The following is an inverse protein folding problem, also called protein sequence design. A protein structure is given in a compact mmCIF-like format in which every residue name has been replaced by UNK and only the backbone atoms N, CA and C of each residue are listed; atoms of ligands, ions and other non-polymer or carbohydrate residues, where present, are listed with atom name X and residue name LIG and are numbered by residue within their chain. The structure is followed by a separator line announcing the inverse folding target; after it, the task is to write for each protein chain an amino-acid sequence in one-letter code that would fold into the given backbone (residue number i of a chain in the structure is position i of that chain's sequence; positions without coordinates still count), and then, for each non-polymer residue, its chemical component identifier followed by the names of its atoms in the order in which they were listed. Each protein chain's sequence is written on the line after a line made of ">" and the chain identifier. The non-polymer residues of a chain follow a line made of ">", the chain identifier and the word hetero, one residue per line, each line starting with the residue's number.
data_IF_292665102252
#
_entry.id   IF_292665102252
#
_cell.length_a   1.000
_cell.length_b   1.000
_cell.length_c   1.000
_cell.angle_alpha   90.00
_cell.angle_beta   90.00
_cell.angle_gamma   90.00
#
_symmetry.space_group_name_H-M   'P 1'
#
loop_
_entity.id
_entity.type
_entity.pdbx_description
1 polymer ?
#
# COMPACT_ATOMS: atom_id res chain seq x y z
N UNK A 1 -31.81 -6.73 1.67
CA UNK A 1 -32.21 -6.08 0.52
C UNK A 1 -33.42 -4.15 1.03
N UNK A 2 -32.75 -3.49 0.83
CA UNK A 2 -33.29 -2.14 0.47
C UNK A 2 -32.71 -1.44 1.98
N UNK A 3 -31.50 -1.82 2.12
CA UNK A 3 -31.06 -0.40 3.17
C UNK A 3 -29.61 0.33 2.26
N UNK A 4 -29.95 1.16 2.60
CA UNK A 4 -28.73 2.84 1.84
C UNK A 4 -27.36 2.78 2.49
N UNK A 5 -26.25 1.77 1.13
CA UNK A 5 -25.22 1.93 1.45
C UNK A 5 -23.97 3.40 2.52
N UNK A 6 -24.86 4.47 2.00
CA UNK A 6 -23.95 5.25 2.64
C UNK A 6 -24.22 5.81 3.75
N UNK A 7 -25.66 5.10 4.60
CA UNK A 7 -26.07 5.02 5.86
C UNK A 7 -25.67 3.98 6.69
N UNK A 8 -25.60 2.63 5.82
CA UNK A 8 -24.68 1.51 6.55
C UNK A 8 -23.87 1.71 6.76
N UNK A 9 -22.38 2.73 5.53
CA UNK A 9 -21.15 2.81 6.45
C UNK A 9 -21.02 3.94 7.41
N UNK A 10 -21.73 4.70 7.25
CA UNK A 10 -21.68 5.63 8.40
C UNK A 10 -22.13 4.71 9.86
N UNK A 11 -23.17 4.37 9.94
CA UNK A 11 -23.39 2.91 11.11
C UNK A 11 -21.70 2.45 11.17
N UNK A 12 -21.76 1.47 10.25
CA UNK A 12 -20.60 0.98 10.45
C UNK A 12 -19.37 1.66 11.63
N UNK A 13 -19.20 2.98 10.48
CA UNK A 13 -18.00 3.63 11.13
C UNK A 13 -17.89 4.35 12.25
N UNK A 14 -19.58 3.99 12.66
CA UNK A 14 -19.54 4.65 14.20
C UNK A 14 -19.58 3.68 15.11
N UNK A 15 -19.38 2.43 14.81
CA UNK A 15 -19.43 1.30 15.26
C UNK A 15 -18.49 0.87 16.06
N UNK A 16 -17.36 1.05 14.86
CA UNK A 16 -16.35 0.91 15.20
C UNK A 16 -15.14 1.77 15.64
N UNK A 17 -15.96 2.91 15.47
CA UNK A 17 -15.23 3.93 16.58
C UNK A 17 -15.47 3.95 18.44
N UNK A 18 -16.70 3.59 18.39
CA UNK A 18 -17.20 3.31 19.75
C UNK A 18 -16.71 2.12 20.42
N UNK A 19 -16.23 0.69 19.87
CA UNK A 19 -15.37 -0.30 19.67
C UNK A 19 -14.06 0.11 19.77
N UNK A 20 -13.08 0.95 19.44
CA UNK A 20 -12.00 1.54 19.11
C UNK A 20 -10.60 1.11 20.48
N UNK A 21 -11.61 2.13 21.59
CA UNK A 21 -10.82 1.20 23.29
C UNK A 21 -11.21 0.27 23.75
N UNK A 22 -11.80 -0.52 23.05
CA UNK A 22 -11.87 -2.08 23.69
C UNK A 22 -10.97 -3.14 22.42
N UNK A 23 -10.24 -2.57 21.43
CA UNK A 23 -9.33 -3.00 20.55
C UNK A 23 -8.16 -3.15 21.01
N UNK A 24 -7.43 -4.47 20.64
CA UNK A 24 -6.00 -4.23 21.22
C UNK A 24 -5.06 -3.19 20.71
N UNK A 25 -3.71 -2.99 20.74
CA UNK A 25 -3.27 -2.05 20.69
C UNK A 25 -2.68 -1.84 19.64
N UNK A 26 -2.14 -3.07 18.98
CA UNK A 26 -2.02 -3.65 17.54
C UNK A 26 -2.69 -3.26 16.90
N UNK A 27 -4.13 -3.60 16.59
CA UNK A 27 -5.04 -3.22 15.91
C UNK A 27 -5.56 -1.77 15.72
N UNK A 28 -5.05 -1.09 17.01
CA UNK A 28 -5.42 0.43 16.79
C UNK A 28 -3.75 1.43 16.25
N UNK A 29 -3.13 0.49 16.09
CA UNK A 29 -1.77 1.47 15.80
C UNK A 29 -2.09 1.13 13.56
N UNK A 30 -2.46 0.00 13.70
CA UNK A 30 -3.10 0.02 12.13
C UNK A 30 -3.84 0.94 11.55
N UNK A 31 -4.93 1.26 12.80
CA UNK A 31 -6.21 1.45 12.34
C UNK A 31 -7.76 0.84 11.89
N UNK A 32 -8.23 1.33 11.79
CA UNK A 32 -9.24 0.81 11.05
C UNK A 32 -10.59 1.06 10.30
N UNK A 33 -10.26 0.53 8.78
CA UNK A 33 -10.99 1.61 8.18
C UNK A 33 -12.62 0.99 7.43
N UNK A 34 -13.92 1.49 7.67
CA UNK A 34 -14.56 1.31 6.75
C UNK A 34 -14.95 2.02 5.47
N UNK A 35 -14.99 0.69 4.28
CA UNK A 35 -15.29 1.27 3.15
C UNK A 35 -16.24 0.38 2.28
N UNK A 36 -17.15 1.41 1.38
CA UNK A 36 -18.21 0.78 0.84
C UNK A 36 -17.71 0.05 -0.33
N UNK A 37 -17.78 -1.02 -1.13
CA UNK A 37 -17.38 -2.35 -1.86
C UNK A 37 -18.30 -3.15 -2.02
N UNK A 38 -18.49 -3.75 -3.35
CA UNK A 38 -19.00 -4.61 -3.34
C UNK A 38 -17.93 -5.87 -3.55
N UNK A 39 -18.44 -6.60 -3.68
CA UNK A 39 -17.49 -8.09 -3.62
C UNK A 39 -17.44 -8.21 -5.41
N UNK A 40 -17.60 -7.76 -5.90
CA UNK A 40 -18.02 -8.12 -7.67
C UNK A 40 -16.36 -6.93 -8.33
N UNK A 41 -15.34 -8.04 -8.86
CA UNK A 41 -14.36 -7.18 -9.43
C UNK A 41 -15.18 -6.93 -10.86
N UNK A 42 -14.76 -5.60 -11.12
CA UNK A 42 -15.23 -5.06 -12.31
C UNK A 42 -14.09 -5.55 -13.05
N UNK A 43 -12.78 -5.01 -13.34
CA UNK A 43 -11.20 -5.54 -14.10
C UNK A 43 -10.28 -6.05 -13.02
N UNK A 44 -9.26 -6.86 -13.59
CA UNK A 44 -7.87 -6.71 -13.08
C UNK A 44 -7.33 -6.68 -14.41
N UNK A 45 -6.34 -5.91 -14.00
CA UNK A 45 -5.27 -5.44 -14.69
C UNK A 45 -4.03 -5.38 -14.48
N UNK A 46 -2.63 -5.43 -15.31
CA UNK A 46 -1.19 -5.60 -14.53
C UNK A 46 -0.53 -4.62 -15.37
N UNK A 47 0.78 -3.72 -14.73
CA UNK A 47 1.53 -3.34 -15.10
C UNK A 47 3.07 -4.60 -15.05
N UNK A 48 3.68 -3.92 -16.16
CA UNK A 48 5.05 -5.02 -16.52
C UNK A 48 5.39 -4.30 -17.02
N UNK A 49 7.46 -4.92 -17.33
CA UNK A 49 8.25 -4.31 -18.21
C UNK A 49 8.71 -5.43 -18.85
N UNK A 50 8.35 -5.03 -20.17
CA UNK A 50 8.73 -5.70 -20.94
C UNK A 50 10.49 -6.13 -21.08
N UNK A 51 10.88 -5.01 -20.72
CA UNK A 51 12.68 -5.03 -20.78
C UNK A 51 13.48 -5.52 -18.96
N UNK A 52 12.42 -5.58 -18.28
CA UNK A 52 13.09 -6.53 -17.26
C UNK A 52 13.87 -5.13 -15.71
N UNK A 53 13.44 -3.91 -16.69
CA UNK A 53 14.57 -2.61 -16.20
C UNK A 53 14.33 -2.21 -14.71
N UNK A 54 12.96 -2.19 -14.37
CA UNK A 54 12.55 -1.95 -13.45
C UNK A 54 12.07 -3.14 -12.53
N UNK A 55 13.11 -2.96 -11.44
CA UNK A 55 12.48 -3.87 -9.99
C UNK A 55 11.11 -3.81 -9.74
N UNK A 56 10.54 -4.73 -9.55
CA UNK A 56 8.90 -5.04 -9.05
C UNK A 56 8.33 -4.18 -8.14
N UNK A 57 9.24 -3.72 -7.30
CA UNK A 57 9.08 -2.53 -5.89
C UNK A 57 8.78 -1.12 -6.94
N UNK A 58 9.56 -1.13 -7.81
CA UNK A 58 9.37 0.86 -8.39
C UNK A 58 7.68 0.54 -8.91
N UNK A 59 7.60 -1.08 -9.75
CA UNK A 59 6.06 -0.79 -10.77
C UNK A 59 5.07 -1.12 -9.45
N UNK A 60 5.22 -1.93 -8.35
CA UNK A 60 4.17 -1.48 -7.44
C UNK A 60 4.23 -0.25 -6.57
N UNK A 61 5.31 0.33 -6.28
CA UNK A 61 5.20 1.74 -5.94
C UNK A 61 4.35 3.26 -6.99
N UNK A 62 5.02 2.92 -8.29
CA UNK A 62 4.20 3.83 -9.41
C UNK A 62 3.09 3.43 -9.70
N UNK A 63 2.16 2.34 -9.44
CA UNK A 63 1.00 1.70 -9.39
C UNK A 63 0.32 2.44 -8.22
N UNK A 64 0.71 2.47 -7.42
CA UNK A 64 -0.06 2.95 -5.54
C UNK A 64 0.17 4.41 -5.89
N UNK A 65 0.93 4.73 -6.05
CA UNK A 65 1.26 6.46 -6.13
C UNK A 65 0.16 7.34 -7.38
N UNK A 66 0.46 6.60 -8.23
CA UNK A 66 -0.12 7.36 -9.74
C UNK A 66 -1.46 6.89 -10.39
N UNK A 67 -1.33 5.38 -10.65
CA UNK A 67 -2.55 4.92 -11.44
C UNK A 67 -3.45 4.86 -9.89
N UNK A 68 -3.61 4.07 -9.03
CA UNK A 68 -4.75 3.64 -7.81
C UNK A 68 -5.67 4.70 -7.25
N UNK A 69 -5.05 5.44 -7.18
CA UNK A 69 -5.72 6.70 -6.71
C UNK A 69 -6.61 7.62 -8.41
N UNK A 70 -5.85 7.38 -9.55
CA UNK A 70 -7.10 8.14 -10.42
C UNK A 70 -7.67 7.33 -11.10
N UNK A 71 -7.55 6.01 -10.69
CA UNK A 71 -8.55 5.15 -10.58
C UNK A 71 -10.03 4.53 -9.60
N UNK A 72 -9.54 5.19 -8.51
CA UNK A 72 -10.45 5.41 -7.30
C UNK A 72 -11.50 6.49 -7.72
N UNK A 73 -11.19 7.45 -8.50
CA UNK A 73 -11.78 8.97 -8.91
C UNK A 73 -12.75 8.49 -9.70
N UNK A 74 -12.66 7.49 -10.65
CA UNK A 74 -14.00 6.61 -11.86
C UNK A 74 -15.07 6.71 -10.60
N UNK A 75 -15.88 7.00 -11.44
CA UNK A 75 -17.50 6.86 -10.82
C UNK A 75 -18.00 5.66 -11.12
N UNK A 76 -18.67 5.16 -10.40
CA UNK A 76 -18.67 3.27 -9.87
C UNK A 76 -18.00 2.63 -9.50
N UNK A 77 -16.48 3.30 -9.36
CA UNK A 77 -15.49 2.31 -8.59
C UNK A 77 -15.78 2.01 -6.71
N UNK A 78 -15.49 1.45 -6.45
CA UNK A 78 -15.72 1.25 -5.08
C UNK A 78 -14.33 0.93 -4.60
N UNK A 79 -13.52 0.46 -4.95
CA UNK A 79 -12.12 0.47 -4.56
C UNK A 79 -10.94 -0.20 -5.41
N UNK A 80 -9.80 -0.13 -5.08
CA UNK A 80 -9.18 -0.37 -6.00
C UNK A 80 -7.69 -0.73 -5.55
N UNK A 81 -7.03 -1.73 -5.34
CA UNK A 81 -5.62 -2.22 -4.68
C UNK A 81 -4.81 -2.86 -5.46
N UNK A 82 -3.81 -2.31 -5.05
CA UNK A 82 -2.24 -3.38 -5.81
C UNK A 82 -2.79 -4.81 -5.61
N UNK A 83 -2.16 -5.44 -6.32
CA UNK A 83 -1.90 -7.61 -5.33
C UNK A 83 -0.44 -7.37 -5.26
N UNK A 84 -0.08 -6.61 -4.39
CA UNK A 84 1.22 -6.12 -3.73
C UNK A 84 1.23 -6.33 -2.29
N UNK A 85 2.12 -6.23 -1.78
CA UNK A 85 2.47 -5.12 -0.19
C UNK A 85 3.44 -3.90 -0.42
N UNK A 86 2.89 -2.84 0.52
CA UNK A 86 3.67 -1.92 0.78
C UNK A 86 5.08 -2.08 1.43
N UNK A 87 5.97 -1.11 0.24
CA UNK A 87 7.40 -0.91 1.10
C UNK A 87 7.25 -0.67 2.36
N UNK A 88 8.52 -1.75 2.86
CA UNK A 88 8.32 -1.87 4.53
C UNK A 88 9.85 -1.88 4.59
N UNK A 89 10.46 -0.81 5.73
CA UNK A 89 12.15 -1.16 5.95
C UNK A 89 11.95 -2.31 6.98
N UNK A 90 13.23 -3.54 6.07
CA UNK A 90 13.17 -5.09 6.43
C UNK A 90 14.57 -4.98 7.45
N UNK A 91 14.34 -5.33 8.39
CA UNK A 91 15.79 -5.98 9.33
C UNK A 91 15.77 -6.69 10.08
N UNK A 92 17.19 -7.67 8.70
CA UNK A 92 17.08 -9.01 9.73
C UNK A 92 18.04 -8.63 10.44
N UNK A 93 17.43 -9.06 11.98
CA UNK A 93 18.49 -9.44 12.72
C UNK A 93 19.55 -10.82 13.10
N UNK A 94 20.43 -10.52 13.41
CA UNK A 94 21.53 -11.55 13.27
C UNK A 94 21.71 -12.28 14.61
N UNK A 95 21.37 -13.44 14.49
CA UNK A 95 20.61 -13.98 16.11
C UNK A 95 22.31 -14.08 16.51
N UNK A 96 23.71 -14.69 16.09
CA UNK A 96 24.42 -14.98 16.90
C UNK A 96 25.11 -14.13 17.30
N UNK A 97 25.43 -12.44 16.66
CA UNK A 97 25.59 -10.83 16.81
C UNK A 97 25.24 -10.72 17.96
N UNK A 98 24.20 -10.64 18.00
CA UNK A 98 23.07 -10.22 19.12
C UNK A 98 23.65 -11.24 20.27
N UNK A 99 23.48 -12.57 20.48
CA UNK A 99 23.80 -13.50 21.60
C UNK A 99 25.17 -12.90 22.18
N UNK A 100 26.44 -12.64 21.22
CA UNK A 100 27.44 -11.94 21.93
C UNK A 100 27.51 -10.62 22.21
N UNK A 101 26.34 -9.77 22.38
CA UNK A 101 26.03 -8.61 23.17
C UNK A 101 24.81 -9.19 24.08
N UNK A 102 24.50 -9.55 24.23
CA UNK A 102 23.67 -10.00 24.86
C UNK A 102 22.15 -9.35 25.07
N UNK A 103 21.83 -9.38 23.82
CA UNK A 103 20.60 -8.34 23.15
C UNK A 103 19.57 -9.89 22.91
N UNK A 104 18.16 -9.29 22.96
CA UNK A 104 16.75 -10.07 22.77
C UNK A 104 16.21 -8.96 21.79
N UNK A 105 15.55 -9.65 20.98
CA UNK A 105 14.84 -8.78 19.63
C UNK A 105 13.72 -7.77 19.98
N UNK A 106 13.42 -7.52 21.20
CA UNK A 106 12.91 -6.56 22.11
C UNK A 106 13.39 -5.29 22.11
N UNK A 107 14.74 -5.43 22.64
CA UNK A 107 15.81 -4.24 22.82
C UNK A 107 15.88 -3.76 21.31
N UNK A 108 16.03 -4.73 20.59
CA UNK A 108 15.79 -3.48 19.12
C UNK A 108 14.40 -2.82 18.91
N UNK A 109 13.32 -3.49 19.35
CA UNK A 109 12.36 -2.67 18.74
C UNK A 109 12.01 -1.84 19.78
N UNK A 110 12.53 -1.58 20.99
CA UNK A 110 12.50 -0.40 21.68
C UNK A 110 13.33 0.89 21.00
N UNK A 111 14.90 0.53 20.94
CA UNK A 111 15.58 0.96 20.27
C UNK A 111 15.12 1.98 18.99
N UNK A 112 14.32 0.77 18.24
CA UNK A 112 13.81 1.52 17.17
C UNK A 112 12.21 2.79 17.36
N UNK A 113 11.57 2.41 18.17
CA UNK A 113 10.41 2.72 18.75
C UNK A 113 10.68 3.89 19.46
N UNK A 114 12.06 4.01 20.26
CA UNK A 114 12.22 5.19 20.77
C UNK A 114 13.71 6.11 19.97
N UNK A 115 13.74 5.79 18.88
CA UNK A 115 14.40 6.76 17.78
C UNK A 115 13.54 6.88 15.98
N UNK A 116 12.90 5.87 16.09
CA UNK A 116 12.18 6.43 14.83
C UNK A 116 10.65 7.08 14.93
N UNK A 117 10.80 8.15 15.70
CA UNK A 117 9.14 8.59 16.11
C UNK A 117 9.76 10.52 15.16
N UNK A 118 7.82 10.64 15.24
CA UNK A 118 7.57 11.97 15.15
C UNK A 118 7.43 12.59 16.01
N UNK A 119 8.19 13.80 16.29
CA UNK A 119 7.73 14.59 17.60
C UNK A 119 8.21 16.36 17.25
N UNK A 120 7.15 16.76 17.54
CA UNK A 120 7.56 18.48 17.39
C UNK A 120 8.18 19.07 18.66
N UNK A 121 9.70 19.03 18.49
CA UNK A 121 10.55 19.40 19.69
C UNK A 121 10.27 20.74 20.26
N UNK A 122 9.47 21.54 19.61
CA UNK A 122 9.12 23.13 20.34
C UNK A 122 10.02 23.93 19.97
N UNK A 123 10.67 25.25 20.41
CA UNK A 123 11.26 26.16 20.35
C UNK A 123 11.86 26.39 21.63
N UNK A 124 13.55 27.03 21.73
CA UNK A 124 13.81 27.42 22.46
C UNK A 124 13.74 29.01 22.88
N UNK A 125 13.71 29.51 24.00
CA UNK A 125 13.28 31.18 24.63
C UNK A 125 11.80 31.31 24.39
N UNK A 126 10.92 30.60 24.13
CA UNK A 126 9.68 31.26 24.47
C UNK A 126 9.71 31.56 26.17
N UNK A 127 10.42 31.60 26.59
CA UNK A 127 10.11 32.16 28.30
C UNK A 127 11.17 32.35 28.99
N UNK A 128 11.19 33.68 28.48
CA UNK A 128 12.88 34.41 28.47
C UNK A 128 12.95 36.30 28.45
N UNK A 129 13.50 36.90 28.72
CA UNK A 129 14.40 37.95 28.72
C UNK A 129 15.15 38.16 27.25
N UNK A 130 15.07 37.19 26.21
CA UNK A 130 16.03 36.98 25.36
C UNK A 130 15.62 37.47 23.84
N UNK A 131 16.18 37.66 23.03
CA UNK A 131 15.97 38.71 22.09
C UNK A 131 15.06 37.73 20.60
N UNK A 132 15.93 36.43 20.90
CA UNK A 132 15.91 35.55 19.67
C UNK A 132 15.18 34.01 20.23
N UNK A 133 14.22 33.58 19.42
CA UNK A 133 13.81 32.20 19.40
C UNK A 133 14.56 31.16 18.51
N UNK A 134 14.60 30.03 18.67
CA UNK A 134 15.51 29.31 18.01
C UNK A 134 14.69 27.84 17.95
N UNK A 135 14.17 27.64 16.61
CA UNK A 135 13.40 26.60 16.04
C UNK A 135 14.00 25.25 16.02
N UNK A 136 13.91 24.62 17.52
CA UNK A 136 14.49 23.32 17.26
C UNK A 136 13.80 22.10 15.70
N UNK A 137 14.82 22.03 14.97
CA UNK A 137 14.57 21.12 13.68
C UNK A 137 14.69 19.83 13.97
N UNK A 138 13.94 18.96 13.85
CA UNK A 138 14.19 17.69 14.35
C UNK A 138 13.77 16.85 12.72
N UNK A 139 14.21 15.58 12.73
CA UNK A 139 14.87 14.68 11.29
C UNK A 139 13.39 14.58 10.77
N UNK A 140 12.68 13.91 12.14
CA UNK A 140 11.50 12.95 12.29
C UNK A 140 11.72 11.62 11.71
N UNK A 141 10.87 10.74 11.00
CA UNK A 141 10.53 9.14 11.05
C UNK A 141 12.10 9.35 9.57
N UNK A 142 12.76 8.11 10.05
CA UNK A 142 13.83 7.86 9.14
C UNK A 142 13.27 6.87 7.83
N UNK A 143 13.94 7.63 6.93
CA UNK A 143 13.52 7.01 5.02
C UNK A 143 14.75 6.31 4.56
N UNK A 144 15.99 6.23 4.80
CA UNK A 144 17.16 5.77 4.37
C UNK A 144 17.72 4.47 5.15
N UNK A 145 17.79 3.73 4.42
CA UNK A 145 18.51 2.20 5.11
C UNK A 145 20.25 2.77 5.93
N UNK A 146 20.49 3.68 5.77
CA UNK A 146 21.34 4.07 6.42
C UNK A 146 21.09 5.15 7.59
N UNK A 147 20.03 5.76 7.69
CA UNK A 147 19.85 6.32 9.07
C UNK A 147 19.35 4.83 9.75
N UNK A 148 18.75 4.11 9.48
CA UNK A 148 18.41 2.98 10.34
C UNK A 148 19.18 2.33 11.11
N UNK A 149 20.65 2.06 10.24
CA UNK A 149 21.62 1.20 10.27
C UNK A 149 22.30 1.93 11.73
N UNK A 150 22.33 3.59 11.45
CA UNK A 150 22.79 4.57 12.59
C UNK A 150 22.07 4.19 14.18
N UNK A 151 21.35 3.67 14.07
CA UNK A 151 20.37 3.62 15.28
C UNK A 151 20.64 3.13 16.69
N UNK A 152 21.03 3.95 17.60
CA UNK A 152 21.84 3.00 18.50
C UNK A 152 21.00 1.92 19.38
N UNK A 153 21.82 0.91 19.59
CA UNK A 153 21.13 -0.40 20.18
C UNK A 153 21.48 -0.08 21.97
N UNK A 154 22.73 0.04 21.90
CA UNK A 154 23.68 -0.20 23.12
C UNK A 154 25.04 0.71 23.20
N UNK A 155 25.17 1.31 24.81
CA UNK A 155 26.83 2.02 25.03
C UNK A 155 27.48 0.56 25.40
N UNK A 156 27.99 0.28 25.08
CA UNK A 156 28.85 -0.60 25.31
C UNK A 156 30.15 0.16 26.63
N UNK A 157 30.42 -1.30 27.49
CA UNK A 157 32.04 -0.51 28.58
C UNK A 157 32.51 -0.03 28.16
N UNK A 158 33.51 -0.14 27.26
CA UNK A 158 34.58 0.40 26.48
C UNK A 158 34.39 1.64 25.56
N UNK A 159 32.89 2.64 26.08
CA UNK A 159 32.64 3.57 25.32
C UNK A 159 32.44 3.46 23.83
N UNK A 160 32.75 2.47 23.25
CA UNK A 160 31.69 2.31 21.42
C UNK A 160 30.25 2.06 22.37
N UNK A 161 29.72 2.46 20.25
CA UNK A 161 28.24 2.58 20.54
C UNK A 161 27.77 1.18 19.57
N UNK A 162 26.73 0.33 20.37
CA UNK A 162 26.57 -0.42 19.48
C UNK A 162 25.49 0.42 18.70
N UNK A 163 25.27 -0.19 17.34
CA UNK A 163 24.47 0.53 16.25
C UNK A 163 23.48 -1.09 15.79
N UNK A 164 22.39 -0.86 15.30
CA UNK A 164 21.75 -1.20 13.96
C UNK A 164 22.05 -2.32 13.56
N UNK A 165 22.93 -1.66 12.37
CA UNK A 165 23.68 -1.84 11.78
C UNK A 165 24.39 -3.38 11.84
N UNK A 166 24.93 -2.93 13.03
CA UNK A 166 25.84 -4.36 13.73
C UNK A 166 25.44 -5.54 13.69
N UNK A 167 24.28 -5.38 14.13
CA UNK A 167 23.78 -6.68 14.74
C UNK A 167 22.31 -6.98 13.89
N UNK A 168 22.16 -6.24 12.69
CA UNK A 168 21.11 -6.26 11.29
C UNK A 168 21.27 -6.08 10.24
N UNK A 169 20.74 -7.06 9.15
CA UNK A 169 20.95 -6.55 7.68
C UNK A 169 19.70 -5.31 7.42
N UNK A 170 19.41 -4.15 7.08
CA UNK A 170 18.73 -3.08 6.67
C UNK A 170 18.67 -2.81 5.15
N UNK A 171 17.06 -3.51 4.57
CA UNK A 171 17.00 -3.23 3.27
C UNK A 171 15.59 -2.61 3.43
N UNK A 172 15.31 -1.89 2.14
CA UNK A 172 14.01 -1.57 1.89
C UNK A 172 13.47 -2.51 1.01
N UNK A 173 12.48 -3.22 1.61
CA UNK A 173 11.97 -4.59 0.74
C UNK A 173 10.26 -4.52 0.62
N UNK A 174 9.95 -5.68 0.38
CA UNK A 174 8.01 -5.75 0.45
C UNK A 174 7.42 -6.41 1.61
N UNK A 175 6.51 -5.80 2.45
CA UNK A 175 5.98 -6.40 3.89
C UNK A 175 6.08 -8.00 3.22
N UNK A 176 5.34 -8.54 2.28
CA UNK A 176 5.41 -10.13 2.29
C UNK A 176 6.07 -10.69 1.39
N UNK A 177 6.37 -11.69 0.91
CA UNK A 177 6.85 -12.41 -0.67
C UNK A 177 5.78 -13.32 -1.22
N UNK A 178 4.61 -13.40 -0.48
CA UNK A 178 3.37 -14.54 -0.91
C UNK A 178 2.96 -14.10 -2.27
N UNK A 179 3.25 -12.99 -3.07
CA UNK A 179 2.47 -12.89 -4.79
C UNK A 179 4.06 -13.11 -5.54
N UNK A 180 3.90 -13.31 -6.68
CA UNK A 180 4.25 -13.56 -7.80
C UNK A 180 3.89 -13.68 -8.76
N UNK A 181 3.52 -12.08 -9.70
CA UNK A 181 2.80 -11.91 -10.76
C UNK A 181 3.63 -11.97 -12.00
N UNK A 182 3.11 -12.64 -13.17
CA UNK A 182 4.20 -12.58 -14.27
C UNK A 182 2.80 -12.60 -15.58
N UNK A 183 3.26 -11.73 -16.30
CA UNK A 183 2.69 -11.33 -18.00
C UNK A 183 3.93 -11.75 -18.66
N UNK A 184 3.41 -12.22 -19.38
CA UNK A 184 4.19 -12.93 -20.91
C UNK A 184 5.75 -12.78 -20.78
N UNK A 185 5.90 -13.76 -19.22
CA UNK A 185 7.14 -14.53 -18.81
C UNK A 185 8.02 -13.13 -17.95
N UNK A 186 7.41 -12.27 -18.01
CA UNK A 186 8.01 -10.86 -17.53
C UNK A 186 7.27 -10.50 -15.90
N UNK A 187 8.14 -10.48 -15.05
CA UNK A 187 7.35 -9.87 -13.49
C UNK A 187 6.67 -9.08 -13.81
N UNK A 188 4.95 -8.85 -13.10
CA UNK A 188 4.07 -8.02 -12.97
C UNK A 188 3.71 -7.18 -11.68
N UNK A 189 2.79 -6.51 -11.82
CA UNK A 189 1.88 -5.80 -10.44
C UNK A 189 0.38 -6.23 -11.07
N UNK A 190 -0.17 -6.95 -10.61
CA UNK A 190 -1.55 -7.12 -10.62
C UNK A 190 -2.41 -5.72 -9.92
N UNK A 191 -3.42 -5.34 -10.86
CA UNK A 191 -4.10 -4.38 -9.56
C UNK A 191 -5.76 -4.80 -9.79
N UNK A 192 -6.57 -4.97 -8.75
CA UNK A 192 -8.05 -5.42 -8.78
C UNK A 192 -8.86 -4.08 -8.37
N UNK A 193 -9.66 -3.99 -9.31
CA UNK A 193 -10.96 -2.81 -8.98
C UNK A 193 -12.45 -3.49 -9.13
N UNK A 194 -13.01 -3.10 -7.61
CA UNK A 194 -14.00 -3.41 -7.31
C UNK A 194 -14.99 -2.60 -7.66
N UNK A 195 -16.36 -2.93 -7.77
CA UNK A 195 -17.51 -1.86 -8.15
C UNK A 195 -17.99 -1.52 -6.44
N UNK A 196 -18.40 0.08 -6.84
CA UNK A 196 -19.39 0.22 -5.89
C UNK A 196 -21.07 -0.39 -6.25
N UNK A 197 -21.26 -0.34 -4.79
CA UNK A 197 -22.52 -0.51 -5.37
C UNK A 197 -23.68 -0.54 -5.44
N UNK A 198 -24.17 -0.53 -6.14
CA UNK A 198 -25.36 0.41 -7.26
C UNK A 198 -24.87 0.86 -8.63
N UNK A 199 -23.65 0.68 -8.43
CA UNK A 199 -23.07 1.31 -9.53
C UNK A 199 -23.58 0.75 -11.19
N UNK A 200 -23.44 0.94 -12.19
CA UNK A 200 -23.69 0.47 -14.02
C UNK A 200 -22.00 0.34 -13.93
N UNK A 201 -21.86 -1.40 -13.93
CA UNK A 201 -20.50 -1.86 -14.00
C UNK A 201 -19.77 -1.90 -15.50
N UNK A 202 -20.56 -1.94 -16.20
CA UNK A 202 -20.45 -1.30 -18.32
C UNK A 202 -20.09 -0.54 -17.92
N UNK A 203 -20.50 0.79 -17.92
CA UNK A 203 -19.90 2.47 -18.06
C UNK A 203 -18.83 2.40 -17.08
N UNK A 204 -19.34 1.86 -16.21
CA UNK A 204 -17.80 1.87 -15.15
C UNK A 204 -16.52 1.37 -16.01
N UNK A 205 -16.54 0.57 -16.68
CA UNK A 205 -15.53 -0.01 -16.97
C UNK A 205 -15.05 0.50 -18.18
N UNK A 206 -15.96 0.78 -18.82
CA UNK A 206 -16.28 1.53 -20.02
C UNK A 206 -14.95 3.15 -19.53
N UNK A 207 -15.43 3.78 -18.79
CA UNK A 207 -14.42 5.17 -18.32
C UNK A 207 -12.95 4.35 -17.52
N UNK A 208 -12.71 3.33 -16.92
CA UNK A 208 -11.60 3.14 -16.43
C UNK A 208 -10.77 2.39 -17.35
N UNK A 209 -11.12 1.97 -18.97
CA UNK A 209 -10.28 1.25 -20.06
C UNK A 209 -9.78 2.86 -20.43
N UNK A 210 -10.94 4.19 -20.49
CA UNK A 210 -10.32 5.62 -21.30
C UNK A 210 -9.26 5.85 -19.97
N UNK A 211 -9.28 5.65 -19.18
CA UNK A 211 -8.41 6.06 -17.79
C UNK A 211 -7.10 5.22 -18.11
N UNK A 212 -6.79 4.60 -18.22
CA UNK A 212 -5.82 2.82 -18.45
C UNK A 212 -5.22 3.27 -19.39
N UNK A 213 -6.01 3.72 -20.89
CA UNK A 213 -5.39 3.87 -21.75
C UNK A 213 -4.55 5.47 -22.17
N UNK A 214 -5.10 6.56 -21.39
CA UNK A 214 -4.69 7.85 -21.08
C UNK A 214 -3.15 7.44 -20.12
N UNK A 215 -3.43 6.41 -18.91
CA UNK A 215 -2.14 6.22 -18.05
C UNK A 215 -1.17 5.69 -18.93
N UNK A 216 -1.38 4.85 -20.15
CA UNK A 216 -0.22 3.96 -20.96
C UNK A 216 0.38 5.37 -21.35
N UNK A 217 0.06 5.92 -22.09
CA UNK A 217 0.54 7.47 -22.40
C UNK A 217 1.81 7.87 -21.66
N UNK A 218 1.18 8.37 -20.59
CA UNK A 218 2.24 8.88 -19.49
C UNK A 218 3.52 7.65 -18.82
N UNK A 219 3.10 6.37 -19.07
CA UNK A 219 3.90 5.36 -17.99
C UNK A 219 5.59 6.26 -18.62
N UNK A 220 6.37 5.49 -17.51
CA UNK A 220 7.42 5.46 -18.08
C UNK A 220 8.15 4.52 -19.01
N UNK A 221 8.94 4.39 -20.06
CA UNK A 221 9.66 3.87 -20.79
C UNK A 221 9.79 2.44 -20.24
N UNK A 222 9.33 1.69 -21.16
CA UNK A 222 9.29 -0.06 -21.00
C UNK A 222 7.77 -0.38 -20.57
N UNK A 223 7.59 0.40 -19.91
CA UNK A 223 6.31 -0.46 -18.42
C UNK A 223 4.80 -0.32 -19.36
N UNK A 224 4.61 -1.50 -19.66
CA UNK A 224 3.13 -0.95 -19.89
C UNK A 224 1.88 -1.92 -18.90
N UNK A 225 0.27 -1.97 -19.30
CA UNK A 225 -0.52 -2.07 -18.84
C UNK A 225 -0.99 -3.16 -19.71
N UNK A 226 -1.65 -4.61 -19.02
CA UNK A 226 -2.27 -5.45 -19.53
C UNK A 226 -3.32 -5.52 -19.08
N UNK A 227 -4.56 -5.75 -19.31
CA UNK A 227 -6.00 -5.86 -18.75
C UNK A 227 -6.06 -7.19 -18.92
N UNK A 228 -6.02 -8.55 -18.05
CA UNK A 228 -6.25 -9.65 -17.43
C UNK A 228 -7.69 -10.21 -17.84
N UNK A 229 -8.85 -9.28 -16.76
CA UNK A 229 -9.60 -9.95 -16.85
C UNK A 229 -10.57 -8.58 -16.55
N UNK A 230 -11.44 -8.64 -17.74
CA UNK A 230 -12.55 -7.56 -17.58
C UNK A 230 -13.99 -8.29 -17.59
N UNK A 231 -14.74 -7.78 -16.68
CA UNK A 231 -16.20 -8.05 -16.56
C UNK A 231 -17.46 -7.64 -17.74
N UNK A 232 -16.71 -6.95 -18.32
CA UNK A 232 -18.13 -6.86 -19.99
C UNK A 232 -17.86 -7.79 -20.55
N UNK A 233 -16.44 -8.32 -21.19
CA UNK A 233 -15.95 -8.91 -21.86
C UNK A 233 -16.82 -10.42 -21.59
N UNK A 234 -17.05 -10.67 -20.32
CA UNK A 234 -18.18 -12.36 -19.98
C UNK A 234 -19.31 -11.82 -20.57
N UNK A 235 -19.35 -10.57 -20.03
CA UNK A 235 -21.15 -9.87 -20.38
C UNK A 235 -21.67 -9.90 -21.34
N UNK A 236 -20.48 -9.32 -22.26
CA UNK A 236 -21.14 -9.38 -23.78
C UNK A 236 -20.54 -11.06 -24.37
N UNK A 237 -20.11 -11.72 -24.37
CA UNK A 237 -19.83 -13.04 -25.08
C UNK A 237 -21.08 -13.37 -24.36
N UNK A 238 -21.86 -13.65 -23.07
CA UNK A 238 -22.94 -13.83 -23.04
C UNK A 238 -24.28 -13.31 -23.85
N UNK A 239 -24.21 -12.20 -23.99
CA UNK A 239 -25.14 -11.36 -24.26
C UNK A 239 -25.24 -12.00 -25.88
N UNK A 240 -24.10 -11.68 -26.05
CA UNK A 240 -24.10 -12.73 -27.97
C UNK A 240 -24.29 -14.22 -28.33
N UNK A 241 -24.39 -15.05 -27.44
CA UNK A 241 -24.73 -16.46 -27.48
C UNK A 241 -26.35 -16.39 -27.48
N UNK A 242 -26.97 -15.36 -26.54
CA UNK A 242 -28.16 -15.03 -26.13
C UNK A 242 -28.86 -14.67 -27.60
N UNK A 243 -28.36 -13.82 -28.47
CA UNK A 243 -28.87 -13.56 -29.23
C UNK A 243 -28.85 -13.88 -30.82
N UNK A 244 -27.49 -14.87 -30.57
CA UNK A 244 -27.54 -15.94 -31.28
C UNK A 244 -28.21 -17.10 -31.64
N UNK A 245 -28.65 -18.06 -30.23
CA UNK A 245 -29.64 -18.83 -30.65
C UNK A 245 -30.70 -18.27 -30.58
N UNK A 246 -30.93 -17.03 -30.06
CA UNK A 246 -32.53 -16.47 -30.47
C UNK A 246 -33.14 -16.26 -32.21
N UNK A 247 -32.07 -16.12 -33.08
CA UNK A 247 -32.15 -16.49 -34.41
C UNK A 247 -31.99 -17.10 -35.06
N UNK A 248 -30.99 -18.51 -34.85
CA UNK A 248 -30.98 -20.16 -35.21
C UNK A 248 -32.18 -20.88 -34.86
N UNK A 249 -32.65 -20.74 -33.83
CA UNK A 249 -34.09 -21.11 -33.54
C UNK A 249 -35.18 -20.48 -34.39
N UNK A 250 -34.85 -19.53 -35.01
CA UNK A 250 -35.86 -18.62 -35.89
C UNK A 250 -36.20 -19.37 -37.62
N UNK A 251 -35.32 -20.53 -37.49
CA UNK A 251 -34.88 -21.07 -38.77
C UNK A 251 -35.53 -22.31 -38.67
#
# INVERSE_FOLDING_TARGET
>A
QGTDPDMAAVNVQNRVSMAQGLLPAEVTKVGVTTQKRQNSMLMVFSLYDETDSYNIEFIENYANINLIPEIKRVKGVGDANVLGQDYSMRIWLKPDVMAQYKLVPTDVSAALAEQNIEAAPGQFGERGNQTFQYTIRYKGRLQQTTEFEDIVIKALPDGNVLRLGDVADIELGRLAYTFNNMVNGHKAVSCIVYQMAGSNATETISDLEKVLAKAQESLPTGLNINIAQNANDFLFASIHEVIKTLIEDRK
#
